data_IF_914514598682
#
_entry.id   IF_914514598682
#
_cell.length_a   1.000
_cell.length_b   1.000
_cell.length_c   1.000
_cell.angle_alpha   90.00
_cell.angle_beta   90.00
_cell.angle_gamma   90.00
#
_symmetry.space_group_name_H-M   'P 1'
#
loop_
_entity.id
_entity.type
_entity.pdbx_description
1 polymer ?
#
# COMPACT_ATOMS: atom_id res chain seq x y z
N UNK A 1 11.94 8.40 -7.16
CA UNK A 1 11.08 8.71 -5.97
C UNK A 1 11.03 9.92 -5.31
N UNK A 2 12.86 10.75 -4.89
CA UNK A 2 12.87 12.04 -3.93
C UNK A 2 12.45 13.21 -4.68
N UNK A 3 12.62 12.95 -6.05
CA UNK A 3 12.20 14.16 -6.96
C UNK A 3 11.27 15.14 -6.74
N UNK A 4 9.90 14.96 -6.36
CA UNK A 4 9.11 15.86 -5.34
C UNK A 4 9.42 16.13 -4.45
N UNK A 5 10.61 15.70 -3.37
CA UNK A 5 11.28 16.29 -2.55
C UNK A 5 11.29 17.95 -2.52
N UNK A 6 10.55 18.98 -2.04
CA UNK A 6 11.09 20.13 -2.38
C UNK A 6 11.95 20.65 -0.89
N UNK A 7 12.60 21.59 -1.24
CA UNK A 7 13.02 21.95 1.06
C UNK A 7 12.00 22.81 1.76
N UNK A 8 10.99 22.94 1.02
CA UNK A 8 9.96 23.53 1.81
C UNK A 8 8.78 22.02 2.50
N UNK A 9 9.31 20.84 1.94
CA UNK A 9 8.62 19.99 2.50
C UNK A 9 9.45 19.50 3.60
N UNK A 10 10.63 19.47 3.42
CA UNK A 10 11.99 19.04 4.62
C UNK A 10 11.36 19.50 5.70
N UNK A 11 11.76 20.87 5.23
CA UNK A 11 11.76 22.17 6.23
C UNK A 11 10.47 21.41 7.58
N UNK A 12 9.36 21.16 6.37
CA UNK A 12 8.38 21.05 7.95
C UNK A 12 8.32 19.95 8.19
N UNK A 13 9.53 18.85 8.32
CA UNK A 13 9.74 17.51 9.22
C UNK A 13 10.89 18.05 10.33
N UNK A 14 11.50 19.08 9.90
CA UNK A 14 12.72 19.74 10.90
C UNK A 14 12.04 20.59 12.21
N UNK A 15 12.48 20.48 13.36
CA UNK A 15 12.01 21.54 14.12
C UNK A 15 12.49 23.29 13.99
N UNK A 16 11.80 24.34 14.21
CA UNK A 16 11.83 25.41 14.11
C UNK A 16 13.44 26.03 14.83
N UNK A 17 14.05 26.47 14.35
CA UNK A 17 15.39 26.99 15.01
C UNK A 17 16.20 25.75 15.77
N UNK A 18 15.99 24.77 15.02
CA UNK A 18 16.90 23.44 15.48
C UNK A 18 17.41 22.46 14.48
N UNK A 19 18.72 22.37 14.58
CA UNK A 19 19.30 20.91 13.52
C UNK A 19 18.89 19.48 13.88
N UNK A 20 17.35 19.26 14.18
CA UNK A 20 16.61 18.41 14.64
C UNK A 20 15.01 17.90 14.04
N UNK A 21 15.58 16.18 14.03
CA UNK A 21 13.65 15.95 13.29
C UNK A 21 12.75 16.44 14.28
N UNK A 22 11.62 16.55 13.49
CA UNK A 22 10.22 16.65 14.73
C UNK A 22 10.14 15.43 15.30
N UNK A 23 9.95 15.39 16.66
CA UNK A 23 9.39 14.24 17.37
C UNK A 23 8.29 12.95 16.86
N UNK A 24 7.53 13.37 16.20
CA UNK A 24 6.61 13.16 15.24
C UNK A 24 7.31 12.18 13.95
N UNK A 25 8.41 13.08 13.14
CA UNK A 25 8.86 12.16 12.68
C UNK A 25 9.61 11.12 12.78
N UNK A 26 10.15 11.05 13.79
CA UNK A 26 11.27 10.32 14.40
C UNK A 26 10.93 9.15 14.58
N UNK A 27 9.16 9.35 15.42
CA UNK A 27 8.35 8.52 15.94
C UNK A 27 7.44 7.81 14.56
N UNK A 28 7.28 8.18 13.75
CA UNK A 28 7.09 7.61 12.32
C UNK A 28 8.12 7.09 11.64
N UNK A 29 9.24 6.80 11.58
CA UNK A 29 10.40 6.54 11.53
C UNK A 29 10.37 4.85 12.40
N UNK A 30 10.30 5.69 13.62
CA UNK A 30 10.35 4.08 14.61
C UNK A 30 9.29 3.16 14.33
N UNK A 31 8.31 3.49 14.36
CA UNK A 31 6.87 3.03 13.73
C UNK A 31 7.20 2.02 12.22
N UNK A 32 7.75 2.51 11.56
CA UNK A 32 7.49 2.77 10.21
C UNK A 32 6.69 3.42 9.51
N UNK A 33 7.37 3.89 8.71
CA UNK A 33 6.33 5.01 7.73
C UNK A 33 5.14 5.00 7.63
N UNK A 34 4.96 3.39 7.34
CA UNK A 34 3.26 2.66 6.88
C UNK A 34 2.72 1.73 7.52
N UNK A 35 1.81 1.24 8.02
CA UNK A 35 0.56 0.55 9.05
C UNK A 35 0.93 1.03 10.45
N UNK A 36 -0.65 1.60 10.87
CA UNK A 36 -0.81 1.11 11.97
C UNK A 36 -1.79 0.27 11.94
N UNK A 37 -1.49 -1.03 12.99
CA UNK A 37 -3.26 -1.79 12.56
C UNK A 37 -4.05 -0.53 13.39
N UNK A 38 -5.28 -0.79 12.69
CA UNK A 38 -6.35 0.09 13.35
C UNK A 38 -6.41 1.31 12.44
N UNK A 39 -5.69 2.08 12.04
CA UNK A 39 -5.95 3.42 11.58
C UNK A 39 -6.07 3.03 10.01
N UNK A 40 -7.41 4.22 9.62
CA UNK A 40 -7.39 5.04 8.05
C UNK A 40 -8.18 3.66 7.52
N UNK A 41 -8.99 3.62 6.34
CA UNK A 41 -9.45 3.12 5.21
C UNK A 41 -8.97 1.43 5.46
N UNK A 42 -7.95 0.91 6.08
CA UNK A 42 -7.23 -0.08 6.60
C UNK A 42 -8.09 -0.60 7.34
N UNK A 43 -8.05 0.53 8.38
CA UNK A 43 -9.40 -0.90 9.71
C UNK A 43 -10.37 -0.84 9.32
N UNK A 44 -11.18 -0.55 8.34
CA UNK A 44 -12.01 -1.16 7.77
C UNK A 44 -11.75 -3.04 7.34
N UNK A 45 -10.89 -2.98 6.73
CA UNK A 45 -10.27 -4.21 5.75
C UNK A 45 -9.93 -5.04 6.93
N UNK A 46 -9.03 -4.58 7.84
CA UNK A 46 -8.52 -5.53 9.63
C UNK A 46 -9.95 -5.92 10.16
N UNK A 47 -11.20 -5.24 10.08
CA UNK A 47 -12.55 -5.39 11.00
C UNK A 47 -12.84 -7.00 10.30
N UNK A 48 -12.14 -7.53 8.85
CA UNK A 48 -12.47 -8.51 8.29
C UNK A 48 -11.55 -9.16 8.13
N UNK A 49 -10.58 -10.28 9.22
CA UNK A 49 -9.38 -11.13 9.11
C UNK A 49 -9.52 -12.03 8.14
N UNK A 50 -10.46 -12.33 7.97
CA UNK A 50 -10.73 -14.04 7.05
C UNK A 50 -10.57 -13.56 5.73
N UNK A 51 -11.26 -12.28 5.33
CA UNK A 51 -10.98 -11.82 4.30
C UNK A 51 -9.59 -11.13 3.31
N UNK A 52 -8.61 -10.94 4.75
CA UNK A 52 -7.38 -10.49 4.35
C UNK A 52 -6.57 -11.89 4.76
N UNK A 53 -6.91 -13.00 5.35
CA UNK A 53 -6.55 -14.21 5.30
C UNK A 53 -6.62 -15.08 3.93
N UNK A 54 -7.87 -14.97 2.95
CA UNK A 54 -7.94 -15.16 1.89
C UNK A 54 -6.89 -14.38 0.84
N UNK A 55 -7.08 -13.36 1.10
CA UNK A 55 -6.37 -12.39 -0.14
C UNK A 55 -4.80 -12.94 0.04
N UNK A 56 -4.16 -12.72 1.18
CA UNK A 56 -2.85 -13.23 1.45
C UNK A 56 -2.84 -13.99 1.25
N UNK A 57 -3.12 -15.92 0.97
CA UNK A 57 -2.95 -17.14 0.73
C UNK A 57 -3.04 -16.91 -0.54
N UNK A 58 -4.15 -16.25 -1.46
CA UNK A 58 -4.31 -15.98 -3.20
C UNK A 58 -2.79 -15.38 -3.29
N UNK A 59 -2.58 -13.93 -2.95
CA UNK A 59 -1.64 -13.32 -3.62
C UNK A 59 0.30 -14.66 -3.28
N UNK A 60 0.29 -15.08 -2.07
CA UNK A 60 1.07 -15.63 -1.67
C UNK A 60 1.68 -16.86 -2.64
N UNK A 61 0.42 -17.64 -2.87
CA UNK A 61 0.06 -18.54 -4.06
C UNK A 61 0.26 -18.15 -5.14
N UNK A 62 0.31 -17.19 -5.68
CA UNK A 62 0.48 -16.70 -7.13
C UNK A 62 2.24 -16.52 -6.86
N UNK A 63 2.64 -16.24 -6.57
CA UNK A 63 4.43 -15.99 -6.25
C UNK A 63 4.67 -17.05 -5.76
N UNK A 64 5.00 -18.02 -5.18
CA UNK A 64 4.67 -19.68 -5.01
C UNK A 64 4.75 -20.40 -6.39
N UNK A 65 4.10 -19.80 -7.22
CA UNK A 65 3.59 -20.04 -8.46
C UNK A 65 4.28 -19.69 -9.62
N UNK A 66 5.19 -18.65 -8.88
CA UNK A 66 6.01 -17.77 -10.04
C UNK A 66 5.88 -16.32 -11.14
N UNK A 67 4.10 -16.49 -10.45
CA UNK A 67 3.62 -16.01 -11.30
C UNK A 67 3.38 -14.20 -10.92
N UNK A 68 3.77 -13.42 -12.13
CA UNK A 68 3.78 -11.79 -11.67
C UNK A 68 2.41 -11.64 -10.98
N UNK A 69 2.81 -10.74 -10.23
CA UNK A 69 1.80 -10.02 -8.93
C UNK A 69 2.13 -8.55 -9.34
N UNK A 70 1.85 -8.21 -10.11
CA UNK A 70 1.39 -6.44 -10.35
C UNK A 70 0.22 -5.90 -9.72
N UNK A 71 0.32 -4.40 -9.48
CA UNK A 71 -0.66 -3.35 -8.60
C UNK A 71 -2.17 -4.17 -9.10
N UNK A 72 -2.54 -4.27 -10.59
CA UNK A 72 -3.73 -4.05 -11.20
C UNK A 72 -4.10 -5.50 -10.48
N UNK A 73 -3.22 -6.64 -11.03
CA UNK A 73 -3.88 -7.76 -10.52
C UNK A 73 -3.88 -8.00 -8.88
N UNK A 74 -3.06 -7.90 -8.20
CA UNK A 74 -3.55 -7.64 -6.76
C UNK A 74 -4.75 -6.45 -6.44
N UNK A 75 -4.38 -5.76 -6.88
CA UNK A 75 -6.34 -5.14 -7.17
C UNK A 75 -7.68 -6.06 -7.02
N UNK A 76 -7.67 -6.39 -8.57
CA UNK A 76 -8.60 -6.87 -9.03
C UNK A 76 -8.57 -8.24 -7.85
N UNK A 77 -7.59 -9.02 -7.48
CA UNK A 77 -7.75 -10.03 -6.64
C UNK A 77 -8.59 -9.51 -5.03
N UNK A 78 -7.70 -8.47 -4.58
CA UNK A 78 -8.46 -8.13 -3.30
C UNK A 78 -10.26 -7.85 -3.50
N UNK A 79 -10.43 -6.61 -4.86
CA UNK A 79 -11.30 -6.54 -5.08
C UNK A 79 -12.64 -7.71 -5.50
N UNK A 80 -12.32 -8.73 -5.94
CA UNK A 80 -12.80 -9.55 -6.25
C UNK A 80 -12.90 -10.51 -4.29
N UNK A 81 -12.33 -10.76 -4.22
CA UNK A 81 -12.80 -11.27 -2.37
C UNK A 81 -13.33 -10.55 -1.41
N UNK A 82 -13.01 -8.89 -1.84
CA UNK A 82 -13.97 -8.31 -1.13
C UNK A 82 -15.48 -8.41 -1.68
N UNK A 83 -15.72 -8.47 -2.76
CA UNK A 83 -17.00 -8.27 -3.35
C UNK A 83 -17.81 -9.71 -2.81
N UNK A 84 -17.45 -10.89 -3.07
CA UNK A 84 -17.64 -11.98 -2.58
C UNK A 84 -17.79 -12.03 -1.32
N UNK A 85 -16.64 -11.90 -0.07
CA UNK A 85 -17.20 -11.62 1.25
C UNK A 85 -17.37 -10.48 2.13
N UNK A 86 -16.99 -9.60 1.54
CA UNK A 86 -17.16 -8.62 2.23
C UNK A 86 -18.13 -7.21 1.59
N UNK A 87 -18.94 -7.31 0.18
CA UNK A 87 -19.68 -6.25 -0.36
C UNK A 87 -20.17 -5.21 0.24
N UNK A 88 -20.13 -5.12 1.45
CA UNK A 88 -20.32 -3.54 2.59
C UNK A 88 -19.42 -2.89 2.59
N UNK A 89 -18.14 -3.43 2.25
CA UNK A 89 -16.74 -2.32 2.78
C UNK A 89 -17.17 -1.84 0.78
N UNK A 90 -17.35 -2.11 0.10
CA UNK A 90 -17.38 -1.56 -0.89
C UNK A 90 -18.64 -0.44 -1.60
N UNK A 91 -19.62 -0.56 -0.61
CA UNK A 91 -21.19 0.05 -0.95
C UNK A 91 -21.25 0.95 0.23
N UNK A 92 -20.31 1.71 0.78
CA UNK A 92 -20.38 2.46 1.59
C UNK A 92 -20.24 3.94 1.05
N UNK A 93 -20.90 5.17 1.47
CA UNK A 93 -21.34 6.31 0.83
C UNK A 93 -19.41 7.09 0.97
N UNK A 94 -19.17 7.45 -0.12
CA UNK A 94 -17.78 8.48 -0.32
C UNK A 94 -16.60 8.80 0.67
N UNK A 95 -16.96 8.53 2.63
CA UNK A 95 -16.25 8.65 3.21
C UNK A 95 -15.35 7.56 4.15
N UNK A 96 -16.29 6.86 3.31
CA UNK A 96 -16.04 5.32 4.12
C UNK A 96 -15.32 4.15 2.60
N UNK A 97 -16.22 4.31 1.87
CA UNK A 97 -15.82 3.27 0.49
C UNK A 97 -14.32 3.08 0.71
N UNK A 98 -13.99 2.08 0.39
CA UNK A 98 -12.49 1.88 0.16
C UNK A 98 -12.42 2.16 -1.85
N UNK A 99 -13.15 2.34 -2.30
CA UNK A 99 -13.49 2.48 -3.69
C UNK A 99 -12.68 4.05 -3.98
N UNK A 100 -12.52 4.93 -3.26
CA UNK A 100 -12.27 6.25 -3.61
C UNK A 100 -10.61 6.12 -3.81
N UNK A 101 -9.92 4.76 -3.12
CA UNK A 101 -8.78 5.35 -3.02
C UNK A 101 -8.14 3.61 -2.70
N UNK A 102 -9.08 2.78 -3.56
CA UNK A 102 -8.84 1.21 -3.44
C UNK A 102 -7.09 1.16 -3.89
N UNK A 103 -6.59 1.70 -4.75
CA UNK A 103 -5.36 0.89 -5.14
C UNK A 103 -4.36 1.91 -4.13
N UNK A 104 -4.56 2.86 -3.82
CA UNK A 104 -3.28 3.30 -2.48
C UNK A 104 -3.36 2.71 -0.96
N UNK A 105 -5.07 2.04 -1.04
CA UNK A 105 -5.19 1.15 0.51
C UNK A 105 -4.38 -0.19 -0.14
N UNK A 106 -4.54 -0.59 -1.02
CA UNK A 106 -4.15 -2.04 -1.42
C UNK A 106 -2.65 -1.53 -1.38
N UNK A 107 -2.07 -0.97 -2.50
CA UNK A 107 -0.80 -0.68 -2.60
C UNK A 107 0.06 -1.02 -0.88
N UNK A 108 -0.66 0.22 -0.04
CA UNK A 108 0.08 0.21 1.24
C UNK A 108 -0.22 -1.36 1.93
N UNK A 109 -1.22 -2.14 2.02
CA UNK A 109 -1.61 -3.30 2.66
C UNK A 109 -0.48 -4.21 2.04
N UNK A 110 -0.57 -4.28 0.57
CA UNK A 110 1.17 -5.12 0.24
C UNK A 110 1.97 -4.41 0.76
N UNK A 111 2.82 -3.45 0.92
CA UNK A 111 3.74 -2.61 1.29
C UNK A 111 4.21 -2.97 2.58
N UNK A 112 3.21 -3.39 3.32
CA UNK A 112 3.10 -3.45 4.97
C UNK A 112 3.03 -4.97 5.63
N UNK A 113 1.85 -5.18 5.04
CA UNK A 113 1.03 -6.95 5.32
C UNK A 113 2.20 -7.80 4.83
N UNK A 114 2.57 -7.61 3.84
CA UNK A 114 3.34 -8.98 2.79
C UNK A 114 4.58 -8.33 3.13
N UNK A 115 5.06 -7.21 3.50
CA UNK A 115 6.31 -6.60 3.01
C UNK A 115 7.16 -6.72 1.60
N UNK A 116 5.94 -6.68 0.52
CA UNK A 116 6.58 -6.56 -0.81
C UNK A 116 7.15 -5.32 -1.06
N UNK A 117 7.80 -4.78 -1.97
CA UNK A 117 7.94 -3.80 -2.93
C UNK A 117 7.66 -4.41 -3.95
N UNK A 118 7.03 -2.90 -4.57
CA UNK A 118 6.54 -3.15 -5.63
C UNK A 118 7.67 -2.80 -6.70
N UNK A 119 7.91 -3.91 -7.62
CA UNK A 119 9.04 -4.15 -9.09
C UNK A 119 8.09 -3.60 -9.95
N UNK A 120 8.16 -2.09 -9.98
CA UNK A 120 7.45 -1.13 -11.35
C UNK A 120 8.24 -2.13 -12.42
N UNK A 121 7.76 -2.98 -13.87
CA UNK A 121 8.61 -3.55 -14.38
C UNK A 121 10.06 -1.79 -15.16
N UNK A 122 10.79 -2.21 -14.59
CA UNK A 122 11.89 -1.57 -15.08
C UNK A 122 12.21 -0.98 -16.41
N UNK A 123 11.14 0.61 -17.22
CA UNK A 123 10.75 0.20 -18.66
C UNK A 123 12.88 0.07 -19.53
N UNK A 124 14.15 -0.24 -18.72
CA UNK A 124 15.19 -0.83 -18.90
C UNK A 124 14.92 -2.16 -19.49
N UNK A 125 14.34 -2.99 -19.31
CA UNK A 125 14.18 -4.43 -19.82
C UNK A 125 13.58 -4.23 -21.45
N UNK A 126 12.55 -3.19 -21.77
CA UNK A 126 12.53 -2.79 -23.03
C UNK A 126 13.29 -2.34 -23.91
N UNK A 127 14.20 -1.94 -23.66
CA UNK A 127 15.47 -1.48 -24.36
C UNK A 127 16.39 -2.72 -24.25
N UNK A 128 16.20 -4.06 -24.84
CA UNK A 128 17.06 -4.76 -25.69
C UNK A 128 17.55 -3.96 -27.03
N UNK A 129 18.35 -3.85 -27.79
CA UNK A 129 18.81 -3.20 -29.09
C UNK A 129 18.50 -4.48 -29.94
N UNK A 130 17.84 -4.09 -31.07
CA UNK A 130 17.57 -4.86 -31.74
C UNK A 130 18.97 -5.16 -32.66
N UNK A 131 19.74 -6.15 -32.73
CA UNK A 131 21.04 -6.33 -33.23
C UNK A 131 20.82 -5.76 -35.13
#
# INVERSE_FOLDING_TARGET
IFDSLTPGTVQKWIEPGAKQWKARVLNSVKEGTSWQPGKGRIKLLAQHPDVLNTIRKSLTGMRLAKLPVNSHIARHICYGFIQEMAPQLLEQPYNGAITNSFNSTIQRFLSTDLNWSYRAPTNAAQKIPDD
#
